data_IF_128876566641
#
_entry.id   IF_128876566641
#
_cell.length_a   1.000
_cell.length_b   1.000
_cell.length_c   1.000
_cell.angle_alpha   90.00
_cell.angle_beta   90.00
_cell.angle_gamma   90.00
#
_symmetry.space_group_name_H-M   'P 1'
#
loop_
_entity.id
_entity.type
_entity.pdbx_description
1 polymer ?
#
# COMPACT_ATOMS: atom_id res chain seq x y z
N UNK A 1 0.73 18.95 -11.11
CA UNK A 1 1.57 18.15 -10.17
C UNK A 1 3.10 18.39 -10.83
N UNK A 2 3.92 18.41 -10.75
CA UNK A 2 5.44 18.16 -10.66
C UNK A 2 5.46 16.80 -10.31
N UNK A 3 6.01 15.85 -11.30
CA UNK A 3 5.96 14.23 -11.26
C UNK A 3 7.13 13.93 -10.17
N UNK A 4 8.13 15.08 -10.26
CA UNK A 4 9.71 14.80 -9.66
C UNK A 4 9.18 15.20 -7.67
N UNK A 5 8.18 15.10 -7.68
CA UNK A 5 7.92 15.94 -5.89
C UNK A 5 7.69 14.37 -5.11
N UNK A 6 7.04 13.59 -5.74
CA UNK A 6 6.88 12.29 -5.01
C UNK A 6 7.77 11.12 -4.58
N UNK A 7 9.19 11.25 -5.49
CA UNK A 7 10.17 10.41 -5.28
C UNK A 7 9.86 9.04 -5.61
N UNK A 8 10.64 7.88 -4.82
CA UNK A 8 10.34 7.02 -5.70
C UNK A 8 9.60 6.36 -4.06
N UNK A 9 8.21 5.53 -4.24
CA UNK A 9 7.34 4.57 -3.52
C UNK A 9 8.06 3.71 -3.39
N UNK A 10 7.93 3.00 -2.01
CA UNK A 10 8.25 1.75 -1.56
C UNK A 10 6.81 0.69 -1.89
N UNK A 11 6.95 -0.13 -1.98
CA UNK A 11 5.66 -1.20 -1.99
C UNK A 11 6.18 -2.71 -1.36
N UNK A 12 5.74 -2.97 -0.42
CA UNK A 12 5.76 -4.18 0.68
C UNK A 12 4.82 -5.09 0.87
N UNK A 13 4.62 -5.98 1.18
CA UNK A 13 3.37 -6.81 1.18
C UNK A 13 3.88 -8.11 2.38
N UNK A 14 3.11 -8.53 2.88
CA UNK A 14 3.33 -9.34 4.21
C UNK A 14 2.41 -10.01 4.88
N UNK A 15 2.05 -10.75 4.98
CA UNK A 15 0.80 -11.53 5.90
C UNK A 15 1.19 -11.35 7.45
N UNK A 16 -0.14 -11.17 8.28
CA UNK A 16 0.07 -11.65 9.29
C UNK A 16 -1.50 -12.34 10.04
N UNK A 17 -0.96 -13.01 11.17
CA UNK A 17 -1.87 -13.71 11.56
C UNK A 17 -3.03 -12.98 12.40
N UNK A 18 -4.41 -13.63 12.03
CA UNK A 18 -5.49 -12.78 12.72
C UNK A 18 -6.48 -14.35 12.97
N UNK A 19 -7.24 -13.82 14.21
CA UNK A 19 -8.05 -14.76 14.81
C UNK A 19 -9.21 -15.61 13.70
N UNK A 20 -9.32 -14.78 12.51
CA UNK A 20 -10.40 -15.03 11.64
C UNK A 20 -9.72 -15.48 10.17
N UNK A 21 -8.64 -15.66 10.47
CA UNK A 21 -7.36 -16.52 9.27
C UNK A 21 -5.72 -15.49 9.22
N UNK A 22 -5.51 -15.45 7.94
CA UNK A 22 -3.87 -14.59 7.91
C UNK A 22 -4.93 -13.90 6.61
N UNK A 23 -4.16 -12.12 7.38
CA UNK A 23 -4.87 -10.97 6.38
C UNK A 23 -3.34 -10.17 5.49
N UNK A 24 -3.71 -10.30 4.33
CA UNK A 24 -2.62 -10.02 3.63
C UNK A 24 -2.60 -8.62 3.71
N UNK A 25 -1.69 -7.87 3.84
CA UNK A 25 -1.31 -6.88 4.10
C UNK A 25 -0.09 -6.50 3.05
N UNK A 26 -0.72 -5.11 2.13
CA UNK A 26 0.24 -4.19 1.41
C UNK A 26 0.56 -2.62 2.03
N UNK A 27 1.90 -2.38 2.35
CA UNK A 27 2.53 -1.16 2.52
C UNK A 27 3.08 -0.18 1.44
N UNK A 28 2.46 1.28 1.32
CA UNK A 28 2.92 1.97 0.21
C UNK A 28 2.95 3.17 0.86
N UNK A 29 4.39 3.66 0.80
CA UNK A 29 4.98 4.81 1.63
C UNK A 29 6.28 5.51 0.87
N UNK A 30 6.11 6.76 0.66
CA UNK A 30 7.49 7.49 0.04
C UNK A 30 8.74 6.85 0.71
N UNK A 31 10.33 6.67 0.22
CA UNK A 31 11.19 6.92 0.50
C UNK A 31 11.90 7.14 1.45
N UNK A 32 11.49 9.17 0.83
CA UNK A 32 12.31 10.34 1.31
C UNK A 32 13.44 10.42 -0.06
N UNK A 33 14.01 10.02 -1.00
CA UNK A 33 14.94 9.93 -1.36
C UNK A 33 14.72 11.41 -3.09
N UNK A 34 13.21 11.99 -2.88
CA UNK A 34 12.99 13.03 -3.88
C UNK A 34 13.74 14.24 -4.10
N UNK A 35 14.12 14.80 -4.89
CA UNK A 35 14.50 16.00 -5.41
C UNK A 35 14.55 17.27 -4.48
N UNK A 36 13.38 17.21 -3.54
CA UNK A 36 12.49 18.50 -2.95
C UNK A 36 12.46 18.33 -1.52
N UNK A 37 12.96 16.72 -1.05
CA UNK A 37 13.04 16.58 0.23
C UNK A 37 11.46 15.38 0.57
N UNK A 38 11.75 14.90 2.00
CA UNK A 38 10.95 14.16 2.70
C UNK A 38 9.37 14.84 3.40
N UNK A 39 9.58 15.98 2.62
CA UNK A 39 8.41 16.81 3.37
C UNK A 39 7.72 16.96 1.93
N UNK A 40 8.15 17.21 0.83
CA UNK A 40 7.91 17.56 -0.43
C UNK A 40 6.94 15.86 -0.91
N UNK A 41 7.31 15.29 -0.87
CA UNK A 41 7.27 13.83 -0.97
C UNK A 41 6.08 13.63 0.13
N UNK A 42 6.10 13.76 1.49
CA UNK A 42 4.90 13.29 1.86
C UNK A 42 3.57 14.26 1.85
N UNK A 43 3.55 15.81 1.20
CA UNK A 43 3.08 16.51 0.61
C UNK A 43 2.06 15.99 -0.90
N UNK A 44 2.99 15.24 -1.62
CA UNK A 44 2.51 14.89 -2.90
C UNK A 44 2.01 13.49 -2.59
N UNK A 45 2.44 12.63 -2.00
CA UNK A 45 1.42 11.58 -0.95
C UNK A 45 0.19 12.07 -1.08
N UNK A 46 0.38 12.67 0.10
CA UNK A 46 -1.56 12.98 0.38
C UNK A 46 -1.87 13.60 -0.18
N UNK A 47 -1.75 14.33 -1.64
CA UNK A 47 -2.50 14.46 -2.99
C UNK A 47 -2.62 13.74 -3.30
N UNK A 48 -1.45 12.38 -3.76
CA UNK A 48 -1.77 11.41 -4.27
C UNK A 48 -3.37 10.65 -3.91
N UNK A 49 -2.94 10.09 -2.80
CA UNK A 49 -4.23 9.66 -1.81
C UNK A 49 -5.64 10.77 -1.63
N UNK A 50 -5.49 11.93 -1.81
CA UNK A 50 -6.70 12.48 -2.14
C UNK A 50 -7.45 13.16 -3.03
N UNK A 51 -6.14 12.44 -4.43
CA UNK A 51 -6.87 12.65 -6.22
C UNK A 51 -7.58 11.04 -6.19
N UNK A 52 -7.16 9.61 -5.77
CA UNK A 52 -7.59 9.19 -5.59
C UNK A 52 -9.23 8.79 -4.93
N UNK A 53 -9.39 9.76 -3.94
CA UNK A 53 -10.87 9.65 -3.08
C UNK A 53 -10.33 8.99 -1.92
N UNK A 54 -9.23 8.92 -1.56
CA UNK A 54 -9.19 8.52 -0.14
C UNK A 54 -8.31 9.46 0.34
N UNK A 55 -9.16 9.58 2.03
CA UNK A 55 -9.16 10.22 3.28
C UNK A 55 -7.65 10.10 3.93
N UNK A 56 -6.73 10.60 3.99
CA UNK A 56 -5.56 10.22 5.09
C UNK A 56 -5.54 9.93 6.29
N UNK A 57 -6.98 10.12 6.51
CA UNK A 57 -7.44 9.67 7.81
C UNK A 57 -8.03 8.38 8.43
N UNK A 58 -7.59 7.77 9.38
CA UNK A 58 -8.63 7.27 10.40
C UNK A 58 -9.53 6.37 9.81
N UNK A 59 -10.20 6.72 8.87
CA UNK A 59 -11.11 5.96 8.17
C UNK A 59 -10.61 4.72 6.47
N UNK A 60 -11.44 3.34 7.12
CA UNK A 60 -11.14 2.36 6.63
C UNK A 60 -11.85 2.28 5.25
N UNK A 61 -11.37 2.81 3.90
CA UNK A 61 -12.18 2.90 2.90
C UNK A 61 -12.13 1.49 2.41
N UNK A 62 -13.41 0.69 2.23
CA UNK A 62 -13.81 -0.77 1.27
C UNK A 62 -13.89 -0.34 0.10
N UNK A 63 -12.88 -0.28 -0.93
CA UNK A 63 -12.96 -0.39 -2.19
C UNK A 63 -14.12 -1.48 -2.72
N UNK A 64 -14.34 -2.60 -2.05
CA UNK A 64 -14.83 -3.50 -2.57
C UNK A 64 -16.71 -2.91 -2.68
N UNK A 65 -17.15 -1.99 -1.90
CA UNK A 65 -18.15 -1.10 -1.93
C UNK A 65 -18.30 -0.23 -2.98
N UNK A 66 -16.77 0.23 -3.34
CA UNK A 66 -16.65 1.42 -4.02
C UNK A 66 -15.82 0.70 -5.91
N UNK A 67 -16.93 0.15 -6.60
CA UNK A 67 -16.44 -0.02 -8.23
C UNK A 67 -15.79 0.98 -8.90
N UNK A 68 -16.29 2.36 -7.99
CA UNK A 68 -15.97 3.46 -9.03
C UNK A 68 -14.67 4.19 -8.68
N UNK A 69 -13.51 3.41 -7.45
CA UNK A 69 -12.41 4.39 -6.96
C UNK A 69 -11.53 3.61 -7.94
N UNK A 70 -10.68 4.77 -7.98
CA UNK A 70 -9.49 4.20 -9.36
C UNK A 70 -8.51 3.71 -8.50
N UNK A 71 -8.37 2.50 -7.78
CA UNK A 71 -7.16 1.71 -7.12
C UNK A 71 -7.79 0.36 -6.87
N UNK A 72 -7.00 0.14 -7.45
CA UNK A 72 -7.22 -1.77 -8.38
C UNK A 72 -5.60 -2.42 -7.65
N UNK A 73 -5.86 -3.96 -7.41
CA UNK A 73 -4.71 -4.57 -7.30
C UNK A 73 -5.16 -6.30 -8.14
N UNK A 74 -3.98 -6.17 -8.84
CA UNK A 74 -4.19 -6.99 -9.51
C UNK A 74 -2.83 -7.99 -9.38
N UNK A 75 -4.04 -9.49 -8.83
CA UNK A 75 -2.45 -10.15 -8.81
C UNK A 75 -2.61 -11.54 -9.96
N UNK A 76 -0.77 -11.93 -10.09
CA UNK A 76 -0.31 -12.62 -11.46
C UNK A 76 0.33 -14.05 -11.05
N UNK A 77 0.78 -14.70 -11.39
CA UNK A 77 1.45 -16.05 -10.96
C UNK A 77 2.77 -15.27 -11.15
N UNK A 78 3.30 -15.17 -10.20
CA UNK A 78 4.72 -14.48 -9.40
C UNK A 78 5.03 -13.22 -9.01
N UNK A 79 3.64 -12.32 -9.61
CA UNK A 79 3.81 -11.11 -9.11
C UNK A 79 2.39 -10.26 -8.67
N UNK A 80 2.31 -9.21 -8.55
CA UNK A 80 1.03 -8.31 -8.09
C UNK A 80 1.51 -6.83 -8.92
N UNK A 81 0.25 -6.32 -8.97
CA UNK A 81 -0.19 -4.82 -9.57
C UNK A 81 -0.58 -4.18 -9.25
N UNK A 82 -0.30 -3.43 -8.17
CA UNK A 82 -0.86 -2.12 -7.69
C UNK A 82 -0.83 -0.82 -8.64
N UNK A 83 -2.61 -0.20 -8.75
CA UNK A 83 -2.66 0.97 -9.68
C UNK A 83 -3.35 1.70 -8.83
N UNK A 84 -3.01 2.83 -8.84
CA UNK A 84 -3.32 4.11 -8.37
C UNK A 84 -3.28 5.37 -9.28
N UNK A 85 -4.06 6.37 -8.77
CA UNK A 85 -3.88 7.54 -9.61
C UNK A 85 -2.48 7.78 -9.81
N UNK A 86 -1.65 7.64 -11.18
CA UNK A 86 -0.44 8.38 -11.99
C UNK A 86 0.45 7.34 -11.19
N UNK A 87 -0.08 6.13 -10.41
CA UNK A 87 1.47 5.31 -9.76
C UNK A 87 1.38 3.84 -10.42
N UNK A 88 1.80 3.40 -10.99
CA UNK A 88 1.76 1.86 -10.77
C UNK A 88 2.88 0.68 -10.62
N UNK A 89 2.66 0.18 -9.41
CA UNK A 89 3.56 -0.77 -8.62
C UNK A 89 3.53 -1.67 -9.22
N UNK A 90 4.43 -2.54 -9.22
CA UNK A 90 4.84 -4.12 -9.22
C UNK A 90 6.01 -4.61 -8.46
N UNK A 91 4.96 -5.37 -7.66
CA UNK A 91 5.82 -6.54 -6.51
C UNK A 91 5.90 -7.64 -6.49
N UNK A 92 6.69 -8.72 -6.30
CA UNK A 92 6.70 -10.01 -5.83
C UNK A 92 6.01 -10.18 -4.36
N UNK A 93 4.92 -10.73 -3.94
CA UNK A 93 4.38 -11.18 -2.94
C UNK A 93 5.13 -12.53 -2.36
N UNK A 94 5.04 -12.72 -0.92
CA UNK A 94 5.60 -13.62 -0.44
C UNK A 94 4.27 -14.95 -0.71
N UNK A 95 4.51 -15.90 -1.00
CA UNK A 95 3.85 -17.18 -0.89
C UNK A 95 2.30 -17.30 0.06
N UNK A 96 2.53 -17.02 1.15
CA UNK A 96 1.92 -17.46 2.22
C UNK A 96 1.10 -15.69 1.94
N UNK A 97 1.11 -14.71 1.75
CA UNK A 97 0.29 -13.60 1.16
C UNK A 97 -0.77 -14.14 0.25
N UNK A 98 0.01 -14.75 -1.22
CA UNK A 98 -0.57 -15.14 -2.16
C UNK A 98 -1.46 -16.02 -1.92
N UNK A 99 -1.60 -17.32 -0.75
CA UNK A 99 -2.67 -18.03 -0.21
C UNK A 99 -3.65 -17.02 0.61
N UNK A 100 -3.08 -16.02 1.38
CA UNK A 100 -4.48 -15.64 2.21
C UNK A 100 -5.10 -14.65 1.23
N UNK A 101 -4.45 -13.95 0.00
CA UNK A 101 -4.87 -13.25 -1.10
C UNK A 101 -6.62 -14.47 -1.51
N UNK A 102 -5.94 -15.28 -2.04
CA UNK A 102 -6.93 -16.57 -2.27
C UNK A 102 -8.16 -16.86 -1.66
N UNK A 103 -7.51 -17.02 -0.22
CA UNK A 103 -8.97 -17.16 0.63
C UNK A 103 -9.93 -16.24 1.23
N UNK A 104 -9.36 -14.63 0.77
CA UNK A 104 -9.48 -13.56 1.94
C UNK A 104 -10.45 -12.70 0.54
N UNK A 105 -9.95 -12.77 -0.93
CA UNK A 105 -10.14 -12.09 -2.25
C UNK A 105 -9.93 -11.05 -2.01
N UNK A 106 -9.56 -10.48 -0.66
CA UNK A 106 -8.77 -8.86 -1.06
C UNK A 106 -7.07 -8.79 -0.37
N UNK A 107 -6.86 -7.57 -0.07
CA UNK A 107 -5.46 -7.39 0.60
C UNK A 107 -5.91 -5.66 1.35
N UNK A 108 -5.49 -5.72 2.49
CA UNK A 108 -5.26 -4.17 3.17
C UNK A 108 -3.87 -3.80 2.40
N UNK A 109 -4.57 -2.67 2.19
CA UNK A 109 -3.19 -1.63 1.92
C UNK A 109 -3.04 -0.86 2.97
N UNK A 110 -2.15 -0.14 3.79
CA UNK A 110 -1.83 0.80 4.19
C UNK A 110 -1.36 1.83 3.28
N UNK A 111 -1.51 3.04 3.23
CA UNK A 111 -0.77 4.35 2.50
C UNK A 111 -0.54 4.87 3.36
N UNK A 112 0.95 5.12 3.55
CA UNK A 112 1.59 6.51 4.44
C UNK A 112 1.97 7.52 3.62
N UNK A 113 1.56 8.32 4.18
CA UNK A 113 2.29 9.65 4.32
C UNK A 113 3.88 9.76 4.63
N UNK A 114 4.03 9.43 5.94
CA UNK A 114 5.47 9.47 6.46
C UNK A 114 6.56 8.55 5.64
N UNK A 115 7.64 9.09 5.24
CA UNK A 115 8.57 8.71 4.31
C UNK A 115 9.36 8.21 5.41
N UNK A 116 9.69 6.88 4.68
CA UNK A 116 10.69 5.59 5.37
C UNK A 116 12.48 5.38 4.58
N UNK A 117 13.20 6.24 5.34
CA UNK A 117 14.66 6.26 4.34
C UNK A 117 15.21 5.09 4.64
N UNK A 118 14.94 4.85 5.56
CA UNK A 118 15.89 3.76 5.87
C UNK A 118 15.33 1.91 5.65
N UNK A 119 14.02 2.17 5.01
CA UNK A 119 13.82 0.71 4.93
C UNK A 119 14.58 -0.10 3.96
N UNK A 120 14.72 -1.31 4.63
CA UNK A 120 15.53 -2.57 4.02
C UNK A 120 14.43 -3.08 3.36
N UNK A 121 14.33 -3.78 2.21
CA UNK A 121 13.57 -4.42 1.17
C UNK A 121 13.65 -5.95 1.59
N UNK A 122 12.81 -6.76 2.71
CA UNK A 122 12.68 -8.46 2.48
C UNK A 122 12.89 -8.47 4.75
N UNK A 123 12.93 -7.28 5.19
CA UNK A 123 12.67 -7.50 6.74
C UNK A 123 11.20 -7.21 7.09
N UNK A 124 10.42 -8.44 7.41
CA UNK A 124 9.21 -8.57 7.72
C UNK A 124 9.13 -7.91 9.02
N UNK A 125 10.01 -8.45 10.18
CA UNK A 125 9.85 -6.86 11.49
C UNK A 125 9.99 -6.27 11.68
N UNK A 126 11.01 -5.57 10.91
CA UNK A 126 10.92 -3.86 11.17
C UNK A 126 9.87 -3.31 10.14
N UNK A 127 9.48 -4.08 8.87
CA UNK A 127 8.05 -3.75 8.34
C UNK A 127 6.74 -3.67 9.15
N UNK A 128 6.70 -4.93 9.72
CA UNK A 128 5.59 -4.93 10.77
C UNK A 128 5.38 -3.58 11.70
N UNK A 129 6.55 -3.66 12.13
CA UNK A 129 6.96 -2.47 13.41
C UNK A 129 6.99 -1.14 12.29
N UNK A 130 7.05 -0.75 11.61
CA UNK A 130 6.45 0.71 11.19
C UNK A 130 5.09 0.97 10.51
N UNK A 131 4.34 -0.21 10.14
CA UNK A 131 2.87 -0.08 10.10
C UNK A 131 2.59 -0.35 11.05
N UNK A 132 2.78 -0.81 12.32
CA UNK A 132 1.88 -1.02 13.27
C UNK A 132 2.62 0.40 14.93
N UNK A 133 3.39 1.67 13.90
CA UNK A 133 4.04 2.30 14.74
C UNK A 133 2.83 3.85 14.11
N UNK A 134 2.49 4.23 15.83
CA UNK A 134 1.52 5.11 15.77
C UNK A 134 1.54 6.28 15.00
N UNK A 135 2.76 6.91 14.86
CA UNK A 135 2.66 7.95 13.85
C UNK A 135 2.65 7.31 12.16
N UNK A 136 2.91 6.25 11.87
CA UNK A 136 2.66 5.91 10.72
C UNK A 136 1.06 5.55 10.63
N UNK A 137 0.34 5.09 11.68
CA UNK A 137 -0.83 4.56 11.54
C UNK A 137 -1.68 6.08 12.04
N UNK A 138 -1.18 6.80 12.21
CA UNK A 138 -2.09 8.46 12.04
C UNK A 138 -1.31 9.55 11.03
N UNK A 139 -0.74 8.89 9.95
CA UNK A 139 -0.53 9.64 8.77
C UNK A 139 -0.81 8.51 7.70
N UNK A 140 -1.73 7.31 8.18
CA UNK A 140 -1.58 6.38 7.42
C UNK A 140 -3.61 6.43 6.75
N UNK A 141 -3.82 6.14 4.89
CA UNK A 141 -4.87 5.94 4.92
C UNK A 141 -4.96 4.28 4.94
N UNK A 142 -6.10 3.67 5.44
CA UNK A 142 -6.66 2.35 5.27
C UNK A 142 -6.97 2.14 4.33
N UNK A 143 -6.84 1.08 3.63
CA UNK A 143 -8.03 0.59 2.42
C UNK A 143 -7.86 -0.75 1.72
N UNK A 144 -9.24 -1.23 2.18
CA UNK A 144 -9.40 -2.76 1.58
C UNK A 144 -9.65 -3.15 0.20
N UNK A 145 -9.06 -3.66 -0.67
CA UNK A 145 -8.40 -3.65 -2.40
C UNK A 145 -9.08 -5.19 -2.54
N UNK A 146 -10.41 -5.15 -3.78
CA UNK A 146 -10.52 -6.31 -3.87
C UNK A 146 -9.36 -6.77 -4.52
N UNK A 147 -9.07 -8.03 -4.47
CA UNK A 147 -7.53 -8.62 -5.40
C UNK A 147 -8.33 -9.21 -6.66
N UNK A 148 -8.18 -8.78 -8.34
CA UNK A 148 -8.53 -9.45 -9.48
C UNK A 148 -7.17 -10.52 -9.40
N UNK A 149 -7.40 -11.58 -10.01
CA UNK A 149 -6.72 -12.46 -10.25
C UNK A 149 -7.41 -12.81 -12.04
N UNK A 150 -6.17 -12.81 -12.82
CA UNK A 150 -6.14 -13.30 -14.10
C UNK A 150 -6.48 -14.93 -13.85
N UNK A 151 -7.89 -15.09 -14.47
CA UNK A 151 -8.22 -15.91 -14.55
C UNK A 151 -7.40 -16.45 -15.66
N UNK A 152 -6.64 -17.20 -15.73
CA UNK A 152 -6.73 -17.90 -17.47
C UNK A 152 -7.48 -19.41 -17.20
#
# INVERSE_FOLDING_TARGET
MRTDDLGRLLVMSWSREAPQGTVPYILVCPRGDGSNGPEAESAAAARLLAGAGIPPKHELVDATLMPSLPVSLLVLPGAAVLTLPQVTAQFVPPADWLEAVGAHGCAYLIFTTRPWPDAKPGDAGTLTAFASDEATLKSAAHVVLPARSLRN
#
